data_IF_682441296078
#
_entry.id   IF_682441296078
#
_cell.length_a   1.000
_cell.length_b   1.000
_cell.length_c   1.000
_cell.angle_alpha   90.00
_cell.angle_beta   90.00
_cell.angle_gamma   90.00
#
_symmetry.space_group_name_H-M   'P 1'
#
loop_
_entity.id
_entity.type
_entity.pdbx_description
1 polymer ?
#
# COMPACT_ATOMS: atom_id res chain seq x y z
N UNK A 1 38.59 7.24 -21.23
CA UNK A 1 37.87 6.67 -20.16
C UNK A 1 36.80 7.07 -19.84
N UNK A 2 36.21 8.34 -20.14
CA UNK A 2 34.60 8.69 -19.78
C UNK A 2 33.39 8.08 -20.12
N UNK A 3 33.21 7.53 -21.49
CA UNK A 3 31.84 7.47 -21.49
C UNK A 3 31.38 5.98 -21.33
N UNK A 4 32.21 4.94 -20.93
CA UNK A 4 31.43 3.41 -20.56
C UNK A 4 30.73 4.01 -19.20
N UNK A 5 31.33 4.35 -18.60
CA UNK A 5 31.00 4.41 -17.46
C UNK A 5 29.30 5.50 -17.03
N UNK A 6 29.20 6.21 -18.19
CA UNK A 6 28.27 7.35 -18.11
C UNK A 6 26.91 6.72 -18.49
N UNK A 7 27.36 5.75 -19.44
CA UNK A 7 26.66 4.58 -20.35
C UNK A 7 25.80 3.86 -18.99
N UNK A 8 26.75 3.32 -18.12
CA UNK A 8 26.62 1.98 -16.85
C UNK A 8 25.22 3.07 -15.90
N UNK A 9 25.72 3.82 -15.76
CA UNK A 9 25.04 4.69 -14.42
C UNK A 9 23.71 5.36 -15.17
N UNK A 10 23.80 5.62 -16.99
CA UNK A 10 22.21 5.71 -17.38
C UNK A 10 21.21 4.39 -16.65
N UNK A 11 21.85 3.77 -17.88
CA UNK A 11 21.84 2.09 -17.50
C UNK A 11 20.73 1.84 -16.28
N UNK A 12 21.55 2.42 -15.27
CA UNK A 12 21.14 2.04 -13.71
C UNK A 12 20.34 2.81 -13.55
N UNK A 13 20.36 3.93 -13.65
CA UNK A 13 19.25 4.97 -13.32
C UNK A 13 17.76 4.72 -14.11
N UNK A 14 17.92 4.33 -15.45
CA UNK A 14 16.70 4.34 -16.08
C UNK A 14 15.76 2.63 -15.29
N UNK A 15 16.54 1.86 -15.18
CA UNK A 15 16.15 0.66 -14.03
C UNK A 15 15.62 0.94 -12.88
N UNK A 16 16.43 1.88 -12.15
CA UNK A 16 15.79 2.21 -10.83
C UNK A 16 14.17 3.06 -11.08
N UNK A 17 14.44 4.11 -12.08
CA UNK A 17 13.14 4.52 -12.35
C UNK A 17 12.03 3.08 -12.76
N UNK A 18 12.20 2.40 -13.52
CA UNK A 18 11.10 1.46 -14.21
C UNK A 18 10.63 0.72 -12.92
N UNK A 19 11.50 0.28 -11.60
CA UNK A 19 11.06 -0.39 -10.40
C UNK A 19 10.44 0.28 -9.60
N UNK A 20 10.75 1.73 -9.48
CA UNK A 20 9.68 3.31 -8.97
C UNK A 20 8.78 2.96 -9.03
N UNK A 21 8.22 2.80 -10.28
CA UNK A 21 6.87 3.18 -11.61
C UNK A 21 5.75 2.21 -11.03
N UNK A 22 6.34 0.86 -11.02
CA UNK A 22 6.27 -0.08 -10.22
C UNK A 22 5.69 -0.08 -8.98
N UNK A 23 6.46 0.08 -8.03
CA UNK A 23 6.14 0.31 -6.73
C UNK A 23 4.96 1.37 -6.91
N UNK A 24 5.14 2.86 -7.25
CA UNK A 24 3.78 3.51 -7.12
C UNK A 24 2.63 3.32 -7.52
N UNK A 25 2.24 2.08 -8.66
CA UNK A 25 1.18 1.62 -9.00
C UNK A 25 0.23 0.96 -8.08
N UNK A 26 0.98 0.08 -6.85
CA UNK A 26 0.39 -0.88 -5.82
C UNK A 26 0.45 0.45 -4.81
N UNK A 27 1.19 1.10 -4.34
CA UNK A 27 0.88 1.92 -3.51
C UNK A 27 -0.73 2.97 -3.98
N UNK A 28 -0.36 3.23 -5.02
CA UNK A 28 -2.03 3.70 -6.19
C UNK A 28 -3.01 3.00 -5.76
N UNK A 29 -2.87 1.79 -5.56
CA UNK A 29 -4.11 0.53 -5.31
C UNK A 29 -4.22 0.61 -4.02
N UNK A 30 -3.64 0.56 -3.09
CA UNK A 30 -3.89 0.91 -1.78
C UNK A 30 -3.95 2.11 -1.04
N UNK A 31 -4.20 3.07 -2.10
CA UNK A 31 -4.31 4.34 -1.74
C UNK A 31 -6.24 4.27 -2.11
N UNK A 32 -6.57 3.65 -3.60
CA UNK A 32 -7.56 3.43 -3.65
C UNK A 32 -8.19 2.91 -3.07
N UNK A 33 -8.16 1.84 -2.34
CA UNK A 33 -8.84 0.71 -1.52
C UNK A 33 -8.78 1.63 0.03
N UNK A 34 -8.19 2.19 0.46
CA UNK A 34 -8.39 2.97 1.89
C UNK A 34 -9.28 3.75 1.56
N UNK A 35 -9.40 4.78 0.31
CA UNK A 35 -10.20 5.99 -0.56
C UNK A 35 -11.38 5.51 -0.38
N UNK A 36 -11.17 4.10 -1.19
CA UNK A 36 -12.86 3.38 -1.27
C UNK A 36 -13.82 3.41 0.42
N UNK A 37 -12.39 2.78 1.54
CA UNK A 37 -13.02 1.86 2.46
C UNK A 37 -13.20 3.39 3.24
N UNK A 38 -12.52 4.99 3.37
CA UNK A 38 -13.04 5.67 4.29
C UNK A 38 -14.15 6.31 3.44
N UNK A 39 -14.65 6.54 2.03
CA UNK A 39 -15.65 6.62 1.61
C UNK A 39 -17.28 5.59 2.23
N UNK A 40 -17.01 4.56 2.44
CA UNK A 40 -17.71 3.52 2.38
C UNK A 40 -18.41 4.01 3.86
N UNK A 41 -17.61 4.26 4.68
CA UNK A 41 -18.07 4.21 6.29
C UNK A 41 -19.30 5.42 6.05
N UNK A 42 -19.39 6.84 5.77
CA UNK A 42 -20.17 7.41 5.45
C UNK A 42 -21.41 7.03 4.33
N UNK A 43 -20.95 6.40 3.31
CA UNK A 43 -21.43 5.77 2.70
C UNK A 43 -22.82 4.64 3.01
N UNK A 44 -22.22 3.81 4.24
CA UNK A 44 -23.19 2.78 5.03
C UNK A 44 -23.78 3.76 6.25
N UNK A 45 -23.41 4.74 6.93
CA UNK A 45 -23.96 5.75 7.38
C UNK A 45 -25.44 6.00 7.09
N UNK A 46 -24.88 6.78 5.52
CA UNK A 46 -26.32 7.42 4.71
C UNK A 46 -27.63 6.64 4.33
N UNK A 47 -27.45 5.33 3.64
CA UNK A 47 -27.68 4.11 3.47
C UNK A 47 -28.66 3.53 3.70
N UNK A 48 -27.90 3.03 5.19
CA UNK A 48 -28.97 2.06 6.24
C UNK A 48 -29.02 3.20 7.39
N UNK A 49 -29.50 4.33 7.74
CA UNK A 49 -29.97 4.56 8.95
C UNK A 49 -30.63 4.08 10.55
N UNK A 50 -31.45 3.28 9.29
CA UNK A 50 -32.60 2.25 10.47
C UNK A 50 -31.55 1.20 10.79
N UNK A 51 -30.37 0.28 9.94
CA UNK A 51 -29.75 -0.40 10.49
C UNK A 51 -28.89 -0.01 11.16
N UNK A 52 -28.28 0.95 11.46
CA UNK A 52 -27.37 1.69 12.52
C UNK A 52 -28.27 1.96 13.81
N UNK A 53 -29.54 2.68 13.43
CA UNK A 53 -30.56 3.00 14.81
C UNK A 53 -31.65 2.32 15.48
N UNK A 54 -31.64 0.59 14.82
CA UNK A 54 -32.53 -0.20 15.19
C UNK A 54 -31.54 -0.93 16.43
N UNK A 55 -31.56 -0.57 17.60
CA UNK A 55 -30.91 -1.27 18.63
C UNK A 55 -31.42 -2.86 18.43
N UNK A 56 -30.65 -3.96 18.36
CA UNK A 56 -30.55 -5.22 18.62
C UNK A 56 -29.53 -5.56 20.07
N UNK A 57 -30.79 -5.30 21.05
CA UNK A 57 -30.85 -5.55 22.13
C UNK A 57 -29.98 -6.49 23.06
N UNK A 58 -28.40 -6.98 22.99
CA UNK A 58 -27.40 -7.71 23.42
C UNK A 58 -26.07 -7.19 23.81
N UNK A 59 -25.75 -6.20 23.20
CA UNK A 59 -24.52 -5.38 23.39
C UNK A 59 -23.98 -4.41 22.66
N UNK A 60 -24.00 -2.84 22.79
CA UNK A 60 -23.97 -1.90 22.02
C UNK A 60 -22.77 -1.63 20.97
N UNK A 61 -22.85 -2.82 20.17
CA UNK A 61 -21.36 -2.92 19.11
C UNK A 61 -22.50 -2.60 17.73
N UNK A 62 -22.06 -1.71 17.44
CA UNK A 62 -23.26 -1.10 16.16
C UNK A 62 -21.83 -1.43 14.88
N UNK A 63 -22.67 -1.23 13.77
CA UNK A 63 -21.94 -1.89 12.60
C UNK A 63 -20.83 -0.98 12.67
N UNK A 64 -20.84 -0.17 13.14
CA UNK A 64 -18.99 0.95 13.25
C UNK A 64 -17.93 0.28 13.63
N UNK A 65 -18.54 -0.84 14.65
CA UNK A 65 -17.58 -1.33 15.26
C UNK A 65 -17.25 -2.72 14.98
N UNK A 66 -17.81 -3.29 14.04
CA UNK A 66 -17.82 -4.00 12.95
C UNK A 66 -16.62 -3.69 12.02
N UNK A 67 -16.77 -2.33 11.11
CA UNK A 67 -15.98 -2.00 10.44
C UNK A 67 -14.47 -1.61 11.08
N UNK A 68 -14.55 -0.81 12.71
CA UNK A 68 -13.44 -0.41 13.10
C UNK A 68 -12.14 -1.81 13.39
N UNK A 69 -13.33 -3.06 13.67
CA UNK A 69 -12.47 -4.26 13.68
C UNK A 69 -11.93 -4.96 12.48
N UNK A 70 -12.52 -4.63 10.97
CA UNK A 70 -11.96 -4.85 10.26
C UNK A 70 -10.86 -4.15 9.86
N UNK A 71 -10.72 -2.68 10.24
CA UNK A 71 -9.63 -1.87 9.89
C UNK A 71 -8.29 -1.97 10.34
N UNK A 72 -8.21 -3.20 11.36
CA UNK A 72 -7.20 -3.60 12.07
C UNK A 72 -6.47 -4.74 10.95
N UNK A 73 -7.01 -5.71 10.42
CA UNK A 73 -6.67 -6.72 9.57
C UNK A 73 -6.29 -6.00 7.96
N UNK A 74 -6.87 -4.96 8.08
CA UNK A 74 -7.03 -4.42 6.72
C UNK A 74 -5.22 -3.39 6.71
N UNK A 75 -5.22 -2.85 7.56
CA UNK A 75 -4.00 -1.97 7.74
C UNK A 75 -2.54 -3.10 8.06
N UNK A 76 -2.91 -4.15 8.69
CA UNK A 76 -1.47 -5.18 8.65
C UNK A 76 -1.53 -5.89 7.38
N UNK A 77 -2.25 -6.24 6.91
CA UNK A 77 -2.17 -6.48 5.36
C UNK A 77 -1.43 -5.79 4.58
N UNK A 78 -1.82 -4.53 4.82
CA UNK A 78 -1.27 -3.40 3.71
C UNK A 78 0.30 -3.06 3.90
N UNK A 79 0.45 -2.84 5.51
CA UNK A 79 1.55 -2.77 6.41
C UNK A 79 2.88 -3.85 5.62
N UNK A 80 2.07 -5.48 5.71
CA UNK A 80 2.72 -6.68 5.71
C UNK A 80 3.23 -6.52 4.35
N UNK A 81 2.22 -6.02 3.21
CA UNK A 81 2.66 -6.56 1.52
C UNK A 81 3.20 -5.03 1.17
N UNK A 82 3.36 -3.73 2.09
CA UNK A 82 4.13 -2.62 1.63
C UNK A 82 5.85 -3.53 2.49
N UNK A 83 5.97 -3.54 3.46
CA UNK A 83 7.25 -4.46 4.25
C UNK A 83 8.19 -5.73 3.01
N UNK A 84 7.31 -6.58 2.71
CA UNK A 84 7.63 -7.58 1.79
C UNK A 84 7.72 -6.71 0.50
N UNK A 85 7.06 -5.56 -0.11
CA UNK A 85 7.82 -5.08 -1.52
C UNK A 85 8.91 -4.31 -1.07
N UNK A 86 9.05 -3.62 -0.12
CA UNK A 86 10.10 -2.97 0.40
C UNK A 86 11.34 -3.39 0.39
N UNK A 87 11.07 -5.23 0.97
CA UNK A 87 12.37 -5.85 1.24
C UNK A 87 12.55 -6.57 0.29
N UNK A 88 12.11 -6.87 -0.77
CA UNK A 88 12.20 -7.13 -2.52
C UNK A 88 13.16 -6.22 -2.59
N UNK A 89 12.86 -5.07 -2.99
CA UNK A 89 13.30 -3.04 -3.51
C UNK A 89 14.67 -3.62 -2.70
N UNK A 90 15.16 -3.37 -1.32
CA UNK A 90 16.91 -3.36 -0.89
C UNK A 90 17.29 -4.69 -1.23
N UNK A 91 17.18 -5.53 -1.88
CA UNK A 91 17.67 -6.77 -1.98
C UNK A 91 18.40 -6.53 -3.69
N UNK A 92 17.25 -5.84 -4.20
CA UNK A 92 18.02 -5.35 -5.50
C UNK A 92 18.71 -4.28 -5.77
N UNK A 93 18.87 -3.39 -4.62
CA UNK A 93 19.72 -2.13 -4.45
C UNK A 93 21.25 -2.57 -4.16
N UNK A 94 21.13 -3.25 -3.58
CA UNK A 94 22.46 -4.11 -2.82
C UNK A 94 23.07 -5.14 -3.89
N UNK A 95 22.35 -6.18 -5.11
CA UNK A 95 23.00 -6.16 -5.92
C UNK A 95 23.65 -5.41 -7.31
N UNK A 96 22.87 -4.14 -7.15
CA UNK A 96 23.45 -3.00 -8.38
C UNK A 96 24.06 -2.40 -7.93
N UNK A 97 24.42 -2.44 -6.38
CA UNK A 97 25.81 -1.78 -5.53
C UNK A 97 26.75 -2.31 -5.82
N UNK A 98 26.76 -3.86 -5.52
CA UNK A 98 28.30 -4.99 -5.92
C UNK A 98 28.51 -4.71 -7.35
N UNK A 99 27.66 -4.60 -7.88
CA UNK A 99 27.98 -4.87 -9.48
C UNK A 99 29.23 -3.39 -9.86
N UNK A 100 28.33 -2.44 -9.04
CA UNK A 100 29.11 -0.83 -9.77
C UNK A 100 30.18 -0.74 -8.92
N UNK A 101 30.72 -1.52 -8.38
CA UNK A 101 32.00 -1.86 -7.26
C UNK A 101 33.15 -2.98 -7.35
N UNK A 102 32.06 -3.87 -8.32
CA UNK A 102 33.07 -5.01 -8.79
C UNK A 102 33.87 -4.42 -10.10
#
# INVERSE_FOLDING_TARGET
MGNREKVGVLLLYTQYEILIKRKKRFLLQMLVFLLAFYFMLPLSLALFPDFMNSTSILFEFTWGWLYAFLQIPMTWVLGWLYCRKAKQFDRYKNKLKQEAVS
#
